data_IF_316944080219
#
_entry.id   IF_316944080219
#
_cell.length_a   1.000
_cell.length_b   1.000
_cell.length_c   1.000
_cell.angle_alpha   90.00
_cell.angle_beta   90.00
_cell.angle_gamma   90.00
#
_symmetry.space_group_name_H-M   'P 1'
#
loop_
_entity.id
_entity.type
_entity.pdbx_description
1 polymer ?
#
# COMPACT_ATOMS: atom_id res chain seq x y z
N UNK A 1 11.72 -32.23 -0.54
CA UNK A 1 12.93 -32.13 -0.15
C UNK A 1 13.39 -31.16 0.10
N UNK A 2 13.63 -30.90 1.01
CA UNK A 2 14.44 -29.70 1.05
C UNK A 2 15.74 -29.78 0.99
N UNK A 3 16.15 -28.77 0.13
CA UNK A 3 17.46 -27.97 -0.42
C UNK A 3 18.55 -28.30 0.91
N UNK A 4 19.41 -28.85 1.26
CA UNK A 4 20.38 -28.77 2.41
C UNK A 4 22.16 -28.89 1.08
N UNK A 5 22.39 -27.44 1.95
CA UNK A 5 23.69 -27.42 1.88
C UNK A 5 25.24 -27.15 2.86
N UNK A 6 26.32 -27.90 2.77
CA UNK A 6 27.02 -27.54 3.71
C UNK A 6 28.09 -26.96 3.06
N UNK A 7 28.26 -26.31 3.82
CA UNK A 7 29.47 -25.05 3.42
C UNK A 7 31.02 -25.70 3.47
N UNK A 8 31.38 -27.01 3.89
CA UNK A 8 32.66 -27.76 3.98
C UNK A 8 32.60 -28.06 2.29
N UNK A 9 32.10 -28.82 1.83
CA UNK A 9 31.35 -29.29 0.29
C UNK A 9 32.26 -28.59 -0.65
N UNK A 10 33.03 -28.91 -1.17
CA UNK A 10 34.27 -28.34 -2.50
C UNK A 10 33.12 -27.96 -3.76
N UNK A 11 31.59 -27.96 -3.71
CA UNK A 11 30.96 -27.55 -4.26
C UNK A 11 30.23 -26.53 -3.86
N UNK A 12 30.49 -25.77 -2.69
CA UNK A 12 29.25 -25.17 -1.40
C UNK A 12 28.70 -23.79 -2.62
N UNK A 13 29.97 -22.76 -2.54
CA UNK A 13 29.73 -22.23 -3.35
C UNK A 13 29.04 -22.33 -4.67
N UNK A 14 29.28 -23.45 -5.82
CA UNK A 14 28.82 -23.29 -6.80
C UNK A 14 27.30 -23.51 -6.60
N UNK A 15 26.68 -24.12 -5.76
CA UNK A 15 25.06 -24.33 -5.14
C UNK A 15 24.96 -23.62 -4.60
N UNK A 16 25.53 -23.06 -3.68
CA UNK A 16 24.73 -21.77 -3.16
C UNK A 16 24.52 -20.38 -3.90
N UNK A 17 25.43 -20.10 -4.95
CA UNK A 17 25.03 -19.15 -5.98
C UNK A 17 24.31 -19.68 -6.63
N UNK A 18 23.23 -20.81 -7.01
CA UNK A 18 22.64 -21.23 -7.87
C UNK A 18 21.37 -21.18 -7.23
N UNK A 19 21.15 -21.48 -5.72
CA UNK A 19 20.44 -20.97 -4.64
C UNK A 19 19.84 -20.20 -4.57
N UNK A 20 21.18 -18.41 -4.58
CA UNK A 20 20.38 -17.84 -4.59
C UNK A 20 19.96 -16.79 -5.80
N UNK A 21 20.50 -17.54 -7.11
CA UNK A 21 20.33 -17.15 -7.98
C UNK A 21 18.84 -17.52 -9.10
N UNK A 22 18.44 -18.81 -8.30
CA UNK A 22 17.06 -18.98 -8.75
C UNK A 22 16.27 -18.14 -8.43
N UNK A 23 16.15 -17.13 -9.30
CA UNK A 23 15.14 -15.91 -9.59
C UNK A 23 13.75 -16.58 -9.87
N UNK A 24 12.40 -15.93 -9.33
CA UNK A 24 11.32 -16.48 -9.58
C UNK A 24 11.23 -14.95 -10.88
N UNK A 25 11.49 -15.71 -11.81
CA UNK A 25 11.55 -14.83 -13.12
C UNK A 25 10.19 -14.38 -13.46
N UNK A 26 10.02 -13.30 -14.08
CA UNK A 26 8.92 -12.55 -14.22
C UNK A 26 8.28 -12.66 -15.58
N UNK A 27 7.69 -13.62 -16.11
CA UNK A 27 7.40 -13.92 -17.67
C UNK A 27 7.11 -12.55 -18.41
N UNK A 28 7.58 -12.73 -20.02
CA UNK A 28 7.35 -11.48 -20.62
C UNK A 28 5.77 -10.83 -20.41
N UNK A 29 4.91 -12.47 -20.88
CA UNK A 29 3.39 -12.15 -20.86
C UNK A 29 2.90 -11.18 -19.49
N UNK A 30 3.58 -11.32 -18.17
CA UNK A 30 3.24 -10.41 -17.25
C UNK A 30 3.28 -9.10 -17.13
N UNK A 31 4.85 -8.60 -18.28
CA UNK A 31 5.06 -6.77 -18.43
C UNK A 31 3.79 -6.50 -19.99
N UNK A 32 3.62 -7.06 -20.87
CA UNK A 32 2.74 -7.18 -21.80
C UNK A 32 1.45 -7.04 -21.39
N UNK A 33 0.78 -7.64 -20.62
CA UNK A 33 -0.66 -7.63 -19.89
C UNK A 33 -0.73 -6.40 -19.00
N UNK A 34 0.30 -6.00 -17.87
CA UNK A 34 0.16 -4.91 -17.46
C UNK A 34 0.27 -3.58 -17.79
N UNK A 35 1.10 -3.63 -19.05
CA UNK A 35 1.20 -2.31 -19.59
C UNK A 35 0.14 -2.08 -20.28
N UNK A 36 -0.78 -3.11 -20.93
CA UNK A 36 -2.11 -2.82 -21.44
C UNK A 36 -3.40 -2.39 -20.53
N UNK A 37 -3.16 -3.09 -19.19
CA UNK A 37 -3.96 -2.62 -18.11
C UNK A 37 -3.69 -0.57 -17.91
N UNK A 38 -2.94 -0.89 -17.84
CA UNK A 38 -1.66 0.65 -17.39
C UNK A 38 -2.56 1.94 -18.45
N UNK A 39 -1.85 1.33 -19.60
CA UNK A 39 -2.33 2.06 -20.94
C UNK A 39 -4.22 2.48 -20.48
N UNK A 40 -4.73 1.39 -20.49
CA UNK A 40 -6.18 1.32 -20.96
C UNK A 40 -7.15 2.25 -19.42
N UNK A 41 -6.25 2.15 -18.33
CA UNK A 41 -6.86 3.15 -16.69
C UNK A 41 -6.47 4.43 -17.62
N UNK A 42 -5.44 4.70 -17.97
CA UNK A 42 -4.97 6.21 -18.31
C UNK A 42 -6.11 6.90 -19.81
N UNK A 43 -6.44 5.74 -20.26
CA UNK A 43 -7.26 6.70 -21.59
C UNK A 43 -8.94 6.39 -20.82
N UNK A 44 -9.54 5.37 -20.25
CA UNK A 44 -10.20 5.58 -20.33
C UNK A 44 -11.33 5.95 -18.39
N UNK A 45 -9.86 5.94 -17.84
CA UNK A 45 -10.51 6.70 -16.33
C UNK A 45 -11.14 5.12 -15.46
N UNK A 46 -12.31 5.83 -15.10
CA UNK A 46 -13.52 4.38 -13.95
C UNK A 46 -13.95 3.30 -14.72
N UNK A 47 -13.90 3.79 -15.99
CA UNK A 47 -14.50 2.65 -16.69
C UNK A 47 -13.61 1.24 -17.11
N UNK A 48 -12.09 1.68 -17.44
CA UNK A 48 -11.03 0.86 -17.35
C UNK A 48 -11.20 0.00 -15.95
N UNK A 49 -11.11 0.79 -15.23
CA UNK A 49 -11.20 0.36 -13.71
C UNK A 49 -11.88 -0.78 -12.98
N UNK A 50 -13.40 -0.49 -13.83
CA UNK A 50 -14.35 -1.23 -12.69
C UNK A 50 -14.45 -2.25 -13.93
N UNK A 51 -14.05 -2.32 -15.24
CA UNK A 51 -13.87 -3.54 -15.86
C UNK A 51 -13.31 -4.47 -15.46
N UNK A 52 -12.01 -4.11 -15.22
CA UNK A 52 -10.71 -4.81 -14.50
C UNK A 52 -11.50 -5.58 -12.87
N UNK A 53 -12.25 -4.29 -12.19
CA UNK A 53 -12.49 -5.33 -10.91
C UNK A 53 -13.42 -6.07 -11.29
N UNK A 54 -14.44 -6.20 -12.22
CA UNK A 54 -15.37 -6.98 -12.56
C UNK A 54 -14.50 -8.25 -12.70
N UNK A 55 -13.79 -7.94 -13.96
CA UNK A 55 -13.02 -9.31 -14.94
C UNK A 55 -12.24 -10.31 -13.03
N UNK A 56 -11.54 -9.20 -12.23
CA UNK A 56 -10.39 -10.13 -11.44
C UNK A 56 -11.12 -10.34 -10.36
N UNK A 57 -11.48 -9.13 -10.08
CA UNK A 57 -12.60 -9.22 -8.88
C UNK A 57 -13.57 -9.57 -8.79
N UNK A 58 -14.38 -10.08 -9.55
CA UNK A 58 -16.16 -10.44 -9.74
C UNK A 58 -17.06 -9.60 -9.16
N UNK A 59 -16.43 -8.73 -9.20
CA UNK A 59 -17.41 -6.98 -8.58
C UNK A 59 -18.03 -6.69 -9.75
N UNK A 60 -19.53 -6.72 -9.73
CA UNK A 60 -20.11 -5.14 -10.61
C UNK A 60 -20.29 -4.17 -9.71
N UNK A 61 -19.41 -3.17 -10.31
CA UNK A 61 -19.57 -1.65 -9.35
C UNK A 61 -20.11 -0.48 -10.19
N UNK A 62 -20.53 0.44 -9.52
CA UNK A 62 -20.57 1.95 -10.19
C UNK A 62 -19.21 2.62 -9.84
N UNK A 63 -19.28 3.22 -10.26
CA UNK A 63 -18.33 4.19 -10.00
C UNK A 63 -18.57 4.82 -8.53
N UNK A 64 -19.38 5.35 -8.19
CA UNK A 64 -19.92 5.52 -6.63
C UNK A 64 -19.81 4.38 -5.56
N UNK A 65 -19.65 3.31 -6.47
CA UNK A 65 -19.71 1.71 -5.41
C UNK A 65 -17.60 1.91 -5.00
N UNK A 66 -16.69 2.45 -6.32
CA UNK A 66 -15.46 2.07 -5.45
C UNK A 66 -15.15 2.66 -4.28
N UNK A 67 -15.31 3.29 -3.75
CA UNK A 67 -15.04 4.24 -2.72
C UNK A 67 -16.02 3.47 -1.39
N UNK A 68 -15.21 2.98 -0.42
CA UNK A 68 -15.89 2.66 1.25
C UNK A 68 -16.64 3.83 1.52
N UNK A 69 -17.59 4.04 2.06
CA UNK A 69 -18.85 4.92 2.77
C UNK A 69 -18.07 5.09 4.37
N UNK A 70 -17.79 6.21 4.97
CA UNK A 70 -17.73 5.96 6.10
C UNK A 70 -18.72 5.28 6.99
N UNK A 71 -20.21 4.71 6.61
CA UNK A 71 -20.78 3.73 7.16
C UNK A 71 -20.68 2.52 7.13
N UNK A 72 -20.15 2.32 6.18
CA UNK A 72 -19.69 1.03 5.78
C UNK A 72 -18.10 0.21 6.85
N UNK A 73 -17.37 1.35 6.77
CA UNK A 73 -16.35 1.43 7.69
C UNK A 73 -16.59 0.86 9.55
N UNK A 74 -17.79 2.22 9.92
CA UNK A 74 -18.27 2.07 11.15
C UNK A 74 -18.81 0.75 11.34
N UNK A 75 -19.31 0.25 10.20
CA UNK A 75 -20.19 -1.38 10.35
C UNK A 75 -19.12 -2.22 10.52
N UNK A 76 -17.99 -2.21 9.95
CA UNK A 76 -16.99 -3.42 9.71
C UNK A 76 -16.06 -3.27 11.59
N UNK A 77 -16.11 -2.09 11.82
CA UNK A 77 -15.20 -1.69 12.72
C UNK A 77 -16.18 -2.52 14.14
N UNK A 78 -17.64 -2.09 14.00
CA UNK A 78 -18.37 -2.82 14.94
C UNK A 78 -18.39 -4.10 15.09
N UNK A 79 -18.18 -4.95 14.40
CA UNK A 79 -17.79 -5.93 14.56
C UNK A 79 -16.61 -6.67 14.92
N UNK A 80 -15.78 -6.14 15.28
CA UNK A 80 -14.03 -6.22 15.54
C UNK A 80 -13.88 -6.21 17.03
N UNK A 81 -13.86 -7.74 17.68
CA UNK A 81 -13.74 -7.39 19.19
C UNK A 81 -12.38 -6.41 19.98
N UNK A 82 -13.22 -6.26 21.22
CA UNK A 82 -12.48 -5.04 21.19
C UNK A 82 -10.74 -5.69 21.75
N UNK A 83 -10.75 -6.74 22.33
CA UNK A 83 -9.54 -6.86 22.40
C UNK A 83 -8.64 -6.88 21.26
N UNK A 84 -8.84 -7.46 20.04
CA UNK A 84 -8.31 -7.27 18.77
C UNK A 84 -8.01 -5.76 18.55
N UNK A 85 -9.42 -4.98 18.69
CA UNK A 85 -9.03 -3.70 18.78
C UNK A 85 -7.98 -2.93 19.02
N UNK A 86 -8.08 -3.38 20.73
CA UNK A 86 -6.72 -2.53 21.80
C UNK A 86 -5.29 -3.38 21.38
N UNK A 87 -5.37 -4.44 20.65
CA UNK A 87 -4.12 -4.99 20.21
C UNK A 87 -3.48 -4.27 18.82
N UNK A 88 -4.56 -3.83 18.02
CA UNK A 88 -3.69 -3.04 16.82
C UNK A 88 -3.69 -1.62 17.66
N UNK A 89 -4.42 -0.73 18.72
CA UNK A 89 -3.86 0.66 19.12
C UNK A 89 -2.72 0.46 19.68
N UNK A 90 -2.67 -0.66 20.60
CA UNK A 90 -0.64 -0.86 20.90
C UNK A 90 0.20 -0.91 19.91
N UNK A 91 -0.45 -1.73 18.91
CA UNK A 91 0.80 -1.72 17.54
C UNK A 91 0.70 -0.42 17.02
N UNK A 92 -0.43 0.28 16.49
CA UNK A 92 -0.32 1.75 16.16
C UNK A 92 0.56 2.36 16.91
N UNK A 93 0.19 2.33 18.11
CA UNK A 93 0.84 3.66 19.30
C UNK A 93 2.52 3.69 19.38
N UNK A 94 2.63 2.10 19.07
CA UNK A 94 4.29 1.54 19.28
C UNK A 94 4.98 2.27 18.15
N UNK A 95 4.19 1.86 16.79
CA UNK A 95 4.48 2.01 15.28
C UNK A 95 5.00 3.87 15.57
N UNK A 96 4.21 4.04 15.61
CA UNK A 96 3.99 6.11 16.23
C UNK A 96 5.05 6.57 16.59
N UNK A 97 5.08 5.96 18.14
CA UNK A 97 6.21 6.05 19.12
C UNK A 97 7.86 6.13 18.49
N UNK A 98 7.96 5.17 17.26
CA UNK A 98 9.66 4.50 16.95
C UNK A 98 9.45 5.78 15.88
N UNK A 99 9.00 5.82 14.88
CA UNK A 99 9.02 6.96 13.91
C UNK A 99 8.74 8.32 13.91
N UNK A 100 8.35 8.41 15.43
CA UNK A 100 8.61 10.02 15.96
C UNK A 100 9.81 10.37 16.00
N UNK A 101 10.84 9.11 16.66
CA UNK A 101 12.15 9.69 16.40
C UNK A 101 13.20 9.26 15.41
N UNK A 102 12.62 9.28 14.23
CA UNK A 102 13.19 9.50 13.04
C UNK A 102 12.68 10.58 12.24
N UNK A 103 12.16 11.36 12.78
CA UNK A 103 11.62 12.15 11.82
C UNK A 103 13.16 13.62 11.88
N UNK A 104 13.05 13.72 10.51
CA UNK A 104 14.24 14.83 10.08
C UNK A 104 14.22 16.12 10.44
N UNK A 105 15.29 16.74 11.22
CA UNK A 105 15.10 18.08 11.24
C UNK A 105 16.01 18.71 10.08
N UNK A 106 15.34 20.25 9.70
CA UNK A 106 15.80 21.09 8.92
C UNK A 106 16.90 21.40 9.46
N UNK A 107 17.68 22.07 8.60
CA UNK A 107 19.16 22.49 9.12
C UNK A 107 20.05 23.83 8.41
N UNK A 108 20.18 24.81 8.41
CA UNK A 108 20.67 25.99 8.09
C UNK A 108 21.70 26.43 8.68
N UNK A 109 22.90 27.59 7.61
CA UNK A 109 23.90 27.45 8.71
C UNK A 109 24.19 28.82 7.62
N UNK A 110 25.16 29.70 8.32
CA UNK A 110 26.16 29.96 7.78
C UNK A 110 27.39 29.70 7.20
N UNK A 111 28.01 29.90 6.02
CA UNK A 111 29.75 29.24 6.22
C UNK A 111 30.71 30.53 6.50
N UNK A 112 31.82 29.80 6.21
CA UNK A 112 33.18 30.59 6.83
C UNK A 112 33.39 31.83 5.49
N UNK A 113 32.49 32.28 4.17
CA UNK A 113 32.62 33.10 3.68
C UNK A 113 31.64 33.77 3.41
N UNK A 114 30.51 33.48 4.32
CA UNK A 114 29.45 34.59 4.46
C UNK A 114 28.04 34.03 3.61
N UNK A 115 28.08 32.91 3.08
CA UNK A 115 27.08 32.07 2.46
C UNK A 115 26.41 31.36 3.40
N UNK A 116 24.63 31.58 3.18
CA UNK A 116 23.52 30.88 3.47
C UNK A 116 23.30 29.78 3.24
N UNK A 117 23.31 28.15 3.64
CA UNK A 117 23.04 26.95 3.18
C UNK A 117 21.96 26.29 3.61
N UNK A 118 21.04 25.65 3.38
CA UNK A 118 20.42 24.69 4.00
C UNK A 118 19.87 23.90 3.64
N UNK A 119 19.04 22.46 4.53
CA UNK A 119 18.15 21.44 3.81
C UNK A 119 16.75 21.80 4.83
N UNK A 120 15.99 21.89 3.97
CA UNK A 120 14.67 21.54 4.14
C UNK A 120 13.76 20.57 4.11
N UNK A 121 12.40 19.67 4.88
CA UNK A 121 11.87 18.50 4.69
C UNK A 121 10.78 18.81 4.76
N UNK A 122 10.09 18.54 4.29
CA UNK A 122 8.54 18.36 3.67
C UNK A 122 7.98 17.16 3.01
N UNK A 123 6.67 17.06 3.62
CA UNK A 123 5.92 15.57 3.64
C UNK A 123 5.89 15.90 2.10
N UNK A 124 5.29 14.62 1.56
CA UNK A 124 4.67 14.25 -0.02
C UNK A 124 3.08 14.92 0.23
N UNK A 125 2.47 15.71 -0.48
CA UNK A 125 1.06 15.89 -0.62
C UNK A 125 0.21 14.59 -0.20
N UNK A 126 0.23 13.81 -0.53
CA UNK A 126 -0.32 12.33 -0.89
C UNK A 126 0.85 11.25 -1.37
N UNK A 127 -0.39 10.31 -0.66
CA UNK A 127 0.32 8.71 -0.97
C UNK A 127 -0.79 7.37 -1.05
N UNK A 128 -0.76 6.77 -2.00
CA UNK A 128 -1.31 5.59 -2.39
C UNK A 128 -0.55 4.08 -1.52
N UNK A 129 -1.69 4.03 -0.87
CA UNK A 129 -0.68 2.73 0.21
C UNK A 129 -2.07 1.38 -0.82
N UNK A 130 -0.87 0.29 -1.46
CA UNK A 130 -1.98 -0.93 -1.70
C UNK A 130 -1.81 -2.43 -0.70
N UNK A 131 -2.88 -2.72 -0.48
CA UNK A 131 -3.34 -3.40 0.48
C UNK A 131 -3.88 -4.99 -0.03
N UNK A 132 -3.12 -6.02 -0.10
CA UNK A 132 -3.56 -6.55 -0.63
C UNK A 132 -5.61 -7.58 -0.14
N UNK A 133 -6.01 -7.98 -0.79
CA UNK A 133 -7.20 -8.29 -0.88
C UNK A 133 -7.07 -10.02 -0.15
N UNK A 134 -8.10 -10.49 -0.08
CA UNK A 134 -8.98 -12.59 0.46
C UNK A 134 -7.62 -12.46 1.71
N UNK A 135 -7.31 -13.78 1.62
CA UNK A 135 -6.49 -14.48 2.66
C UNK A 135 -5.23 -13.91 3.07
N UNK A 136 -4.55 -12.93 2.10
CA UNK A 136 -2.97 -12.08 2.40
C UNK A 136 -3.27 -10.74 2.89
N UNK A 137 -4.46 -10.04 2.91
CA UNK A 137 -4.93 -9.23 3.49
C UNK A 137 -4.41 -9.23 5.45
N UNK A 138 -4.11 -8.41 5.57
CA UNK A 138 -2.95 -8.17 6.91
C UNK A 138 -3.53 -7.14 7.70
N UNK A 139 -3.96 -6.38 8.63
CA UNK A 139 -4.03 -5.20 9.25
C UNK A 139 -2.65 -4.47 10.01
N UNK A 140 -1.66 -5.20 10.31
CA UNK A 140 -0.26 -5.00 10.43
C UNK A 140 0.26 -4.32 9.60
N UNK A 141 0.55 -4.94 7.90
CA UNK A 141 0.22 -4.12 6.98
C UNK A 141 0.14 -2.70 6.55
N UNK A 142 -1.26 -2.44 6.89
CA UNK A 142 -1.77 -1.04 6.98
C UNK A 142 -1.31 0.19 7.74
N UNK A 143 -1.01 -0.82 8.85
CA UNK A 143 -0.48 0.03 10.11
C UNK A 143 0.64 0.30 9.72
N UNK A 144 1.46 -0.53 9.29
CA UNK A 144 2.98 -0.33 8.94
C UNK A 144 3.41 0.66 7.86
N UNK A 145 2.19 1.09 6.80
CA UNK A 145 2.37 1.77 5.89
C UNK A 145 1.92 2.95 5.99
N UNK A 146 0.66 3.21 6.81
CA UNK A 146 -0.25 4.78 6.89
C UNK A 146 0.45 5.32 7.88
N UNK A 147 0.90 4.75 9.13
CA UNK A 147 1.54 5.49 10.64
C UNK A 147 2.81 6.15 9.88
N UNK A 148 3.64 5.68 9.47
CA UNK A 148 4.75 6.33 8.73
C UNK A 148 4.19 7.68 8.11
N UNK A 149 3.02 7.52 7.12
CA UNK A 149 2.80 8.80 6.39
C UNK A 149 2.20 9.82 7.25
N UNK A 150 1.51 9.31 8.20
CA UNK A 150 0.84 10.08 9.49
C UNK A 150 1.81 10.73 9.83
N UNK A 151 2.54 10.09 10.40
CA UNK A 151 3.58 11.14 11.32
C UNK A 151 4.87 12.07 10.55
N UNK A 152 5.10 11.73 9.26
CA UNK A 152 5.67 12.25 8.21
C UNK A 152 4.69 13.72 7.65
N UNK A 153 3.34 13.94 8.09
CA UNK A 153 2.85 15.01 8.11
C UNK A 153 1.80 14.44 6.65
N UNK A 154 2.13 13.64 5.67
CA UNK A 154 1.14 13.79 4.88
C UNK A 154 -0.05 13.92 5.01
N UNK A 155 -0.39 14.82 4.11
CA UNK A 155 -2.25 15.10 3.68
C UNK A 155 -3.20 14.26 3.56
N UNK A 156 -2.59 13.80 2.55
CA UNK A 156 -4.04 12.84 1.44
C UNK A 156 -3.15 11.26 1.81
N UNK A 157 -3.78 10.53 2.38
CA UNK A 157 -3.46 8.98 2.62
C UNK A 157 -4.86 7.67 1.54
N UNK A 158 -4.40 7.81 1.06
CA UNK A 158 -5.20 6.65 -0.01
C UNK A 158 -5.03 5.33 0.09
N UNK A 159 -6.19 4.32 0.31
CA UNK A 159 -5.84 2.79 0.48
C UNK A 159 -6.22 2.09 -0.47
N UNK A 160 -5.79 1.36 -1.69
CA UNK A 160 -6.65 0.51 -2.36
C UNK A 160 -6.50 -0.92 -1.81
N UNK A 161 -7.91 -1.61 -1.89
CA UNK A 161 -7.28 -3.31 -1.64
C UNK A 161 -8.90 -3.66 -2.10
N UNK A 162 -8.33 -4.68 -2.93
CA UNK A 162 -9.37 -5.66 -3.72
C UNK A 162 -10.18 -6.28 -3.01
N UNK A 163 -11.31 -6.46 -3.03
CA UNK A 163 -12.61 -7.03 -2.38
C UNK A 163 -13.16 -8.27 -2.67
N UNK A 164 -12.36 -9.22 -3.19
CA UNK A 164 -12.62 -10.33 -4.59
C UNK A 164 -14.16 -11.00 -3.86
N UNK A 165 -14.59 -11.29 -4.81
CA UNK A 165 -16.46 -11.85 -4.72
C UNK A 165 -17.26 -10.69 -3.35
N UNK A 166 -16.85 -9.28 -3.03
CA UNK A 166 -17.43 -8.44 -2.23
C UNK A 166 -16.70 -8.81 -0.89
N UNK A 167 -15.93 -9.23 -0.45
CA UNK A 167 -15.46 -9.90 0.18
C UNK A 167 -13.98 -8.67 1.52
N UNK A 168 -14.41 -8.28 2.40
CA UNK A 168 -13.11 -7.49 2.98
C UNK A 168 -13.04 -7.78 4.70
N UNK A 169 -11.60 -7.64 4.29
CA UNK A 169 -11.30 -8.21 5.88
C UNK A 169 -11.72 -7.11 7.13
N UNK A 170 -12.53 -7.09 8.08
CA UNK A 170 -13.28 -5.96 8.61
C UNK A 170 -11.91 -4.89 9.54
N UNK A 171 -11.01 -6.50 10.10
CA UNK A 171 -9.56 -5.62 10.74
C UNK A 171 -8.49 -4.61 9.70
N UNK A 172 -8.59 -4.46 8.53
CA UNK A 172 -7.93 -3.91 7.49
C UNK A 172 -9.07 -2.61 7.86
N UNK A 173 -9.82 -2.93 7.53
CA UNK A 173 -10.37 -1.44 7.88
C UNK A 173 -10.54 -0.58 8.94
N UNK A 174 -10.55 -1.10 10.16
CA UNK A 174 -9.89 -1.08 11.68
C UNK A 174 -8.83 -0.68 11.48
N UNK A 175 -8.06 -1.39 11.10
CA UNK A 175 -6.36 -0.48 10.62
C UNK A 175 -6.58 0.93 9.86
N UNK A 176 -7.24 1.01 8.92
CA UNK A 176 -7.54 1.88 8.52
C UNK A 176 -7.40 3.49 8.76
N UNK A 177 -8.59 3.01 9.68
CA UNK A 177 -9.55 4.01 10.46
C UNK A 177 -8.50 4.38 11.27
N UNK A 178 -7.50 3.11 12.01
CA UNK A 178 -7.20 3.88 13.34
C UNK A 178 -5.80 4.45 13.48
N UNK A 179 -5.36 4.12 12.01
CA UNK A 179 -4.10 4.70 10.84
C UNK A 179 -4.19 5.80 10.95
N UNK A 180 -4.91 6.73 10.32
CA UNK A 180 -5.39 7.96 9.87
C UNK A 180 -5.68 8.10 8.68
N UNK A 181 -6.14 6.85 7.60
CA UNK A 181 -5.88 6.70 6.22
C UNK A 181 -7.30 7.90 5.94
N UNK A 182 -7.13 8.36 4.82
CA UNK A 182 -8.14 9.44 4.56
C UNK A 182 -9.45 9.09 3.57
N UNK A 183 -8.61 7.85 2.07
CA UNK A 183 -10.08 7.37 1.51
C UNK A 183 -9.56 5.69 1.17
N UNK A 184 -10.55 5.03 1.10
CA UNK A 184 -10.07 3.34 0.62
C UNK A 184 -11.59 3.23 -0.14
N UNK A 185 -10.39 2.37 -1.53
CA UNK A 185 -11.36 2.20 -2.20
C UNK A 185 -10.89 0.56 -2.39
N UNK A 186 -12.04 -0.07 -3.25
CA UNK A 186 -12.31 -1.25 -3.31
C UNK A 186 -11.37 -2.53 -4.61
N UNK A 187 -10.52 -1.74 -4.87
CA UNK A 187 -9.68 -2.02 -6.11
C UNK A 187 -8.35 -2.60 -6.19
N UNK A 188 -7.62 -3.49 -6.58
CA UNK A 188 -6.25 -4.03 -6.65
C UNK A 188 -5.98 -3.95 -8.23
N UNK A 189 -4.19 -4.73 -8.12
CA UNK A 189 -4.06 -5.03 -9.11
C UNK A 189 -3.05 -4.37 -10.07
N UNK A 190 -3.19 -4.25 -11.25
CA UNK A 190 -2.15 -3.31 -11.98
C UNK A 190 -2.96 -2.14 -12.36
N UNK A 191 -4.44 -2.21 -12.41
CA UNK A 191 -5.76 -0.60 -12.67
C UNK A 191 -5.31 -0.01 -11.65
N UNK A 192 -5.58 -0.49 -9.90
CA UNK A 192 -5.41 0.21 -8.98
C UNK A 192 -4.13 1.43 -8.78
N UNK A 193 -2.87 0.69 -9.20
CA UNK A 193 -1.76 1.34 -8.99
C UNK A 193 -1.64 2.36 -10.51
N UNK A 194 -1.93 2.21 -11.39
CA UNK A 194 -2.46 2.83 -12.23
C UNK A 194 -3.89 4.04 -12.12
N UNK A 195 -4.50 3.59 -11.53
CA UNK A 195 -5.69 4.77 -11.09
C UNK A 195 -4.76 5.62 -9.64
N UNK A 196 -4.13 4.62 -9.09
CA UNK A 196 -3.14 6.12 -8.23
C UNK A 196 -2.17 6.78 -8.56
N UNK A 197 -1.29 6.36 -9.88
CA UNK A 197 -0.35 6.82 -10.46
C UNK A 197 -1.07 8.26 -11.35
N UNK A 198 -2.06 8.22 -12.31
CA UNK A 198 -2.58 8.75 -13.36
C UNK A 198 -4.26 9.09 -12.98
N UNK A 199 -4.18 8.77 -11.99
CA UNK A 199 -5.86 9.14 -11.52
C UNK A 199 -6.53 9.23 -12.39
N UNK A 200 -8.36 9.44 -12.27
CA UNK A 200 -9.25 9.00 -12.92
C UNK A 200 -10.11 10.38 -12.62
N UNK A 201 -11.60 10.07 -12.77
CA UNK A 201 -12.91 10.98 -12.28
C UNK A 201 -13.09 10.89 -10.75
N UNK A 202 -13.20 9.53 -10.19
CA UNK A 202 -13.52 9.13 -9.13
C UNK A 202 -11.98 9.36 -7.98
N UNK A 203 -11.04 8.62 -8.66
CA UNK A 203 -9.90 8.70 -8.18
C UNK A 203 -8.92 9.91 -8.44
N UNK A 204 -8.62 10.97 -7.36
CA UNK A 204 -7.35 11.73 -7.86
C UNK A 204 -6.00 10.93 -7.55
N UNK A 205 -4.97 11.59 -8.25
CA UNK A 205 -4.13 10.72 -8.35
C UNK A 205 -3.01 11.10 -7.13
N UNK A 206 -1.98 10.05 -7.00
CA UNK A 206 -1.28 10.70 -5.72
C UNK A 206 0.24 10.94 -6.47
N UNK A 207 1.12 11.37 -4.90
CA UNK A 207 2.52 11.72 -6.11
C UNK A 207 3.46 10.59 -6.28
#
# INVERSE_FOLDING_TARGET
>A
MVTRLDSSDPGFEARFRELLAMKREISEDVDTTVRAIIADVRNRGDAAVLDYTARFDRMDLTAAGLAFSKAEIDAALATVPAKTLAALELARDRIRSHHQRQMPADDRYVDPIGVELGSRWTAVESVGLYVPGGTASYPSSVLMNAVPAVVAGVERIVMVVPTPDGVVNPLVLAAASLAGVNEIYRIGGAQAVAALAHGTATIAPVA
#
